data_IF_548541231405
#
_entry.id   IF_548541231405
#
_cell.length_a   1.000
_cell.length_b   1.000
_cell.length_c   1.000
_cell.angle_alpha   90.00
_cell.angle_beta   90.00
_cell.angle_gamma   90.00
#
_symmetry.space_group_name_H-M   'P 1'
#
loop_
_entity.id
_entity.type
_entity.pdbx_description
1 polymer ?
#
# COMPACT_ATOMS: atom_id res chain seq x y z
N UNK A 1 -29.24 -16.94 -22.20
CA UNK A 1 -27.96 -15.84 -22.80
C UNK A 1 -28.41 -15.09 -21.17
N UNK A 2 -29.34 -14.38 -20.23
CA UNK A 2 -29.20 -14.10 -19.10
C UNK A 2 -28.07 -14.88 -18.09
N UNK A 3 -28.20 -15.80 -17.79
CA UNK A 3 -27.28 -16.50 -16.76
C UNK A 3 -25.90 -16.73 -16.91
N UNK A 4 -25.37 -16.61 -18.24
CA UNK A 4 -23.63 -16.16 -18.46
C UNK A 4 -23.34 -14.76 -18.20
N UNK A 5 -24.38 -13.79 -18.64
CA UNK A 5 -23.84 -12.50 -18.33
C UNK A 5 -23.96 -12.05 -16.71
N UNK A 6 -24.58 -12.56 -15.84
CA UNK A 6 -25.28 -12.53 -14.57
C UNK A 6 -23.45 -13.48 -13.95
N UNK A 7 -23.42 -14.41 -14.27
CA UNK A 7 -22.34 -15.46 -13.78
C UNK A 7 -21.06 -14.71 -14.03
N UNK A 8 -20.92 -13.80 -15.11
CA UNK A 8 -19.81 -13.28 -15.84
C UNK A 8 -19.58 -12.19 -14.78
N UNK A 9 -20.27 -11.58 -14.31
CA UNK A 9 -20.40 -10.09 -13.27
C UNK A 9 -19.91 -10.25 -11.86
N UNK A 10 -20.67 -11.80 -11.31
CA UNK A 10 -20.76 -11.68 -10.07
C UNK A 10 -18.54 -12.80 -10.14
N UNK A 11 -18.69 -13.15 -10.91
CA UNK A 11 -16.92 -13.78 -11.13
C UNK A 11 -16.02 -12.64 -11.15
N UNK A 12 -16.40 -11.89 -11.66
CA UNK A 12 -15.35 -10.37 -11.94
C UNK A 12 -15.25 -9.80 -10.74
N UNK A 13 -16.55 -9.33 -10.05
CA UNK A 13 -16.49 -8.48 -9.00
C UNK A 13 -15.57 -9.56 -7.42
N UNK A 14 -16.06 -10.98 -7.90
CA UNK A 14 -15.12 -11.41 -6.86
C UNK A 14 -13.83 -11.96 -6.88
N UNK A 15 -13.23 -11.60 -8.35
CA UNK A 15 -11.45 -11.57 -8.36
C UNK A 15 -11.28 -10.44 -8.13
N UNK A 16 -12.06 -9.14 -8.57
CA UNK A 16 -11.59 -7.98 -8.18
C UNK A 16 -11.21 -7.56 -6.62
N UNK A 17 -11.90 -8.05 -5.66
CA UNK A 17 -12.37 -7.92 -4.70
C UNK A 17 -10.90 -8.79 -3.85
N UNK A 18 -10.68 -10.31 -4.60
CA UNK A 18 -9.72 -10.44 -3.79
C UNK A 18 -8.19 -9.88 -4.41
N UNK A 19 -8.16 -9.66 -5.18
CA UNK A 19 -7.12 -8.96 -5.90
C UNK A 19 -7.05 -7.64 -4.89
N UNK A 20 -7.72 -7.18 -4.37
CA UNK A 20 -7.14 -5.99 -4.02
C UNK A 20 -7.31 -6.36 -2.50
N UNK A 21 -7.72 -7.31 -2.04
CA UNK A 21 -7.25 -8.27 -1.19
C UNK A 21 -5.87 -8.64 -0.65
N UNK A 22 -5.89 -9.20 -1.32
CA UNK A 22 -4.28 -9.78 -1.83
C UNK A 22 -3.23 -8.53 -1.93
N UNK A 23 -3.51 -7.55 -2.31
CA UNK A 23 -2.66 -6.37 -2.33
C UNK A 23 -2.42 -5.88 -1.01
N UNK A 24 -3.26 -5.60 -0.18
CA UNK A 24 -3.51 -4.99 0.74
C UNK A 24 -2.81 -5.90 2.24
N UNK A 25 -2.65 -7.46 2.20
CA UNK A 25 -2.44 -8.08 3.13
C UNK A 25 -1.02 -7.47 3.42
N UNK A 26 -0.21 -7.33 1.78
CA UNK A 26 1.14 -7.07 2.37
C UNK A 26 1.48 -5.37 2.90
N UNK A 27 0.84 -4.63 2.55
CA UNK A 27 0.32 -3.41 3.50
C UNK A 27 -0.14 -3.76 4.82
N UNK A 28 -1.03 -4.25 5.19
CA UNK A 28 -1.88 -4.82 6.53
C UNK A 28 -0.78 -5.28 7.26
N UNK A 29 0.23 -6.72 6.49
CA UNK A 29 1.20 -6.75 7.83
C UNK A 29 2.13 -6.40 7.84
N UNK A 30 2.23 -4.90 7.71
CA UNK A 30 3.81 -4.13 8.04
C UNK A 30 3.09 -3.15 8.95
N UNK A 31 2.02 -3.18 9.51
CA UNK A 31 1.27 -2.29 10.46
C UNK A 31 1.94 -2.76 11.97
N UNK A 32 1.75 -4.02 12.32
CA UNK A 32 1.96 -4.05 13.76
C UNK A 32 3.41 -4.01 14.04
N UNK A 33 4.03 -3.89 12.91
CA UNK A 33 5.75 -3.94 13.19
C UNK A 33 6.20 -2.73 13.63
N UNK A 34 5.31 -1.79 12.51
CA UNK A 34 5.91 -0.15 13.08
C UNK A 34 4.69 0.66 14.14
N UNK A 35 4.18 -0.22 14.70
CA UNK A 35 3.14 0.15 15.95
C UNK A 35 4.08 -0.03 17.29
N UNK A 36 4.50 -1.48 17.51
CA UNK A 36 5.06 -2.23 18.39
C UNK A 36 6.73 -1.83 18.49
N UNK A 37 7.33 -1.75 17.00
CA UNK A 37 8.44 -1.35 17.07
C UNK A 37 8.70 0.32 16.26
N UNK A 38 7.68 1.40 17.10
CA UNK A 38 7.98 2.49 16.86
C UNK A 38 9.32 3.34 16.72
N UNK A 39 9.72 2.95 18.32
CA UNK A 39 10.72 3.64 18.61
C UNK A 39 11.94 3.22 17.49
N UNK A 40 12.45 1.91 17.54
CA UNK A 40 13.16 1.66 16.70
C UNK A 40 13.00 1.72 15.27
N UNK A 41 11.87 1.84 14.56
CA UNK A 41 11.59 2.35 13.30
C UNK A 41 11.77 4.08 13.18
N UNK A 42 11.84 4.97 14.12
CA UNK A 42 11.98 6.44 14.18
C UNK A 42 13.90 6.24 14.09
N UNK A 43 14.52 5.28 15.28
CA UNK A 43 15.91 5.41 14.86
C UNK A 43 16.04 5.39 13.24
N UNK A 44 15.81 3.71 13.05
CA UNK A 44 15.86 3.39 11.52
C UNK A 44 15.81 4.61 10.56
N UNK A 45 14.62 5.61 10.56
CA UNK A 45 14.36 6.66 9.69
C UNK A 45 15.61 8.01 9.81
N UNK A 46 16.07 7.58 11.61
CA UNK A 46 16.82 8.41 11.63
C UNK A 46 18.26 8.26 10.76
N UNK A 47 18.71 7.41 10.93
CA UNK A 47 20.21 6.59 10.80
C UNK A 47 20.06 7.33 8.78
N UNK A 48 18.51 7.68 8.44
CA UNK A 48 18.96 8.02 6.50
C UNK A 48 19.14 9.39 6.73
N UNK A 49 19.70 10.15 7.94
CA UNK A 49 19.62 11.61 7.46
C UNK A 49 18.44 12.61 8.04
N UNK A 50 17.76 12.05 8.36
CA UNK A 50 16.17 12.42 8.41
C UNK A 50 16.40 12.99 10.42
N UNK A 51 15.90 14.28 10.22
CA UNK A 51 15.87 14.86 11.65
C UNK A 51 14.96 13.63 12.79
N UNK A 52 14.82 13.53 14.01
CA UNK A 52 13.76 12.99 14.68
C UNK A 52 12.48 13.49 14.97
N UNK A 53 12.29 14.51 15.23
CA UNK A 53 11.11 14.90 15.02
C UNK A 53 10.36 14.93 13.86
N UNK A 54 11.05 15.17 12.18
CA UNK A 54 10.89 14.78 10.95
C UNK A 54 10.38 13.11 10.96
N UNK A 55 11.55 11.99 11.86
CA UNK A 55 11.22 10.76 11.57
C UNK A 55 10.29 10.89 11.90
N UNK A 56 9.13 10.96 13.32
CA UNK A 56 8.20 10.31 13.69
C UNK A 56 6.96 11.00 13.16
N UNK A 57 7.06 12.03 12.81
CA UNK A 57 6.22 12.33 12.16
C UNK A 57 5.46 11.81 10.60
N UNK A 58 6.80 11.17 9.77
CA UNK A 58 6.68 10.48 8.94
C UNK A 58 6.24 9.08 8.76
N UNK A 59 6.70 8.66 10.46
CA UNK A 59 6.42 6.58 11.11
C UNK A 59 4.68 6.90 11.61
N UNK A 60 4.48 8.33 12.02
CA UNK A 60 2.86 8.62 11.77
C UNK A 60 1.89 8.50 10.59
N UNK A 61 2.41 9.63 9.84
CA UNK A 61 1.75 9.20 8.64
C UNK A 61 1.81 7.95 7.61
N UNK A 62 2.95 7.57 8.06
CA UNK A 62 2.73 6.10 7.11
C UNK A 62 2.33 5.01 7.77
N UNK A 63 2.17 4.84 8.92
CA UNK A 63 0.92 4.48 9.87
C UNK A 63 -0.78 4.82 9.05
N UNK A 64 -0.44 5.66 9.60
CA UNK A 64 -2.54 6.23 8.99
C UNK A 64 -2.35 5.96 7.64
N UNK A 65 -1.48 6.24 6.36
CA UNK A 65 -1.43 5.48 5.29
C UNK A 65 -1.80 4.21 5.24
N UNK A 66 -1.10 3.33 5.39
CA UNK A 66 -1.24 1.71 6.02
C UNK A 66 -2.29 1.50 6.41
N UNK A 67 -3.20 2.16 7.10
CA UNK A 67 -4.42 1.82 7.66
C UNK A 67 -5.82 2.42 7.04
N UNK A 68 -5.58 3.49 6.63
CA UNK A 68 -6.39 4.40 5.49
C UNK A 68 -6.50 3.59 4.10
N UNK A 69 -4.99 3.48 3.67
CA UNK A 69 -5.10 3.06 2.25
C UNK A 69 -5.57 1.61 2.37
N UNK A 70 -5.11 0.71 3.03
CA UNK A 70 -5.54 -1.21 2.84
C UNK A 70 -6.97 -0.78 2.95
N UNK A 71 -7.52 -0.21 4.43
CA UNK A 71 -8.71 -0.21 4.84
C UNK A 71 -10.09 0.56 3.46
N UNK A 72 -9.57 1.73 3.05
CA UNK A 72 -10.14 2.00 1.87
C UNK A 72 -10.17 0.96 0.37
N UNK A 73 -8.96 0.34 0.52
CA UNK A 73 -8.72 -0.16 -0.66
C UNK A 73 -9.47 -1.27 -0.90
N UNK A 74 -9.86 -1.85 0.06
CA UNK A 74 -10.47 -3.30 0.06
C UNK A 74 -11.51 -2.97 -0.13
N UNK A 75 -12.40 -2.02 0.64
CA UNK A 75 -13.80 -1.41 0.23
C UNK A 75 -14.11 -0.87 -0.85
N UNK A 76 -14.27 -1.56 -2.06
CA UNK A 76 -14.67 -0.94 -3.28
C UNK A 76 -15.14 0.40 -3.81
N UNK A 77 -15.98 1.14 -3.34
CA UNK A 77 -16.20 2.18 -3.40
C UNK A 77 -14.99 3.29 -3.32
N UNK A 78 -14.27 3.01 -2.40
CA UNK A 78 -13.11 3.48 -2.28
C UNK A 78 -12.05 3.54 -2.75
N UNK A 79 -11.96 2.77 -3.92
CA UNK A 79 -10.41 2.16 -4.26
C UNK A 79 -9.39 2.71 -4.72
N UNK A 80 -10.20 4.32 -5.11
CA UNK A 80 -8.95 5.05 -5.84
C UNK A 80 -8.33 5.94 -4.96
N UNK A 81 -8.97 5.89 -3.31
CA UNK A 81 -8.79 6.89 -2.50
C UNK A 81 -7.67 6.38 -2.01
N UNK A 82 -8.09 4.54 -1.52
CA UNK A 82 -7.21 4.00 -1.05
C UNK A 82 -5.71 3.37 -1.29
N UNK A 83 -5.84 3.37 -2.71
CA UNK A 83 -4.76 3.55 -4.26
C UNK A 83 -3.84 4.79 -3.87
N UNK A 84 -4.25 5.81 -3.44
CA UNK A 84 -3.36 6.97 -3.35
C UNK A 84 -2.94 6.88 -1.57
N UNK A 85 -3.53 6.74 -1.16
CA UNK A 85 -2.72 6.23 -0.09
C UNK A 85 -1.68 5.73 0.34
N UNK A 86 -2.35 4.05 -0.33
CA UNK A 86 -1.04 3.39 -0.38
C UNK A 86 0.15 3.97 -1.18
N UNK A 87 -0.02 4.51 -1.96
CA UNK A 87 1.14 5.13 -3.17
C UNK A 87 2.19 6.36 -2.49
N UNK A 88 1.49 6.97 -1.46
CA UNK A 88 1.97 7.89 -0.27
C UNK A 88 2.91 7.36 0.32
N UNK A 89 2.55 6.28 1.10
CA UNK A 89 3.21 5.36 2.35
C UNK A 89 4.08 4.37 0.88
N UNK A 90 3.98 4.20 0.03
CA UNK A 90 4.71 3.18 -0.88
C UNK A 90 6.41 3.64 -1.71
N UNK A 91 6.17 5.09 -2.14
CA UNK A 91 6.71 5.81 -2.94
C UNK A 91 8.14 6.20 -2.41
N UNK A 92 7.41 7.06 -1.22
CA UNK A 92 8.85 7.34 -0.47
C UNK A 92 9.39 6.07 0.48
N UNK A 93 8.88 5.28 0.70
CA UNK A 93 9.50 3.77 1.62
C UNK A 93 10.39 3.34 -0.18
N UNK A 94 10.24 3.24 -0.71
CA UNK A 94 11.12 2.75 -1.74
C UNK A 94 12.42 3.61 -2.03
N UNK A 95 12.22 4.59 -2.35
CA UNK A 95 13.34 5.84 -1.82
C UNK A 95 13.98 5.89 -1.38
N UNK A 96 13.77 6.11 0.01
CA UNK A 96 14.02 6.02 1.19
C UNK A 96 15.09 4.97 1.84
N UNK A 97 14.41 3.97 1.81
CA UNK A 97 14.92 3.07 2.18
C UNK A 97 15.62 1.63 1.49
N UNK A 98 15.06 1.67 0.16
CA UNK A 98 15.83 1.08 -0.83
C UNK A 98 16.79 1.13 -2.20
N UNK A 99 16.51 2.51 -2.05
CA UNK A 99 17.30 3.42 -3.25
C UNK A 99 18.71 2.85 -3.72
N UNK A 100 19.54 3.47 -2.23
CA UNK A 100 20.78 3.72 -1.56
C UNK A 100 21.09 2.87 0.04
N UNK A 101 21.21 1.46 -0.01
CA UNK A 101 22.46 1.48 -0.80
C UNK A 101 20.81 0.83 -2.02
N UNK A 102 21.27 0.24 -3.79
CA UNK A 102 20.00 -0.33 -4.13
C UNK A 102 19.96 -1.95 -3.79
N UNK A 103 18.40 -1.75 -3.41
CA UNK A 103 18.10 -3.22 -2.90
C UNK A 103 17.14 -4.02 -3.89
N UNK A 104 17.94 -4.46 -4.82
CA UNK A 104 17.00 -5.02 -6.50
C UNK A 104 15.68 -5.31 -6.24
N UNK A 105 15.99 -6.14 -5.05
CA UNK A 105 14.77 -7.45 -5.39
C UNK A 105 13.26 -6.78 -4.24
N UNK A 106 13.55 -5.59 -3.29
CA UNK A 106 12.47 -4.60 -2.69
C UNK A 106 12.42 -3.38 -3.97
N UNK A 107 13.10 -3.07 -4.53
CA UNK A 107 12.76 -1.92 -5.67
C UNK A 107 11.44 -2.50 -6.44
N UNK A 108 12.32 -3.53 -6.71
CA UNK A 108 11.48 -4.47 -7.88
C UNK A 108 9.78 -5.02 -7.37
N UNK A 109 9.88 -5.79 -5.83
CA UNK A 109 8.39 -5.94 -5.64
C UNK A 109 7.55 -4.61 -5.39
N UNK A 110 8.33 -3.42 -4.48
CA UNK A 110 7.58 -2.50 -4.85
C UNK A 110 6.89 -1.38 -6.30
N UNK A 111 8.29 -1.71 -7.10
CA UNK A 111 7.39 -0.95 -8.58
C UNK A 111 6.55 -2.26 -9.24
N UNK A 112 6.00 -3.35 -8.85
CA UNK A 112 5.10 -4.45 -9.03
C UNK A 112 3.86 -3.69 -8.48
N UNK A 113 4.01 -3.42 -7.07
CA UNK A 113 2.65 -3.24 -6.31
C UNK A 113 2.40 -1.47 -6.69
N UNK A 114 3.42 -0.89 -6.89
CA UNK A 114 3.00 0.84 -7.53
C UNK A 114 2.37 0.61 -9.05
N UNK A 115 2.45 -0.40 -9.52
CA UNK A 115 1.82 -0.47 -11.18
C UNK A 115 0.37 -1.23 -10.78
N UNK A 116 0.13 -2.11 -10.15
CA UNK A 116 -1.42 -2.70 -9.38
C UNK A 116 -2.13 -1.35 -9.00
N UNK A 117 -0.98 -0.98 -7.52
CA UNK A 117 -2.19 0.66 -7.39
C UNK A 117 -2.40 1.74 -7.77
N UNK A 118 -1.37 1.79 -9.16
CA UNK A 118 -2.21 2.98 -10.36
C UNK A 118 -2.82 2.68 -10.99
N UNK A 119 -2.86 1.32 -11.23
CA UNK A 119 -4.20 0.35 -12.38
C UNK A 119 -5.91 0.68 -11.62
N UNK A 120 -5.32 0.59 -9.81
CA UNK A 120 -6.19 0.30 -9.67
C UNK A 120 -6.95 1.91 -8.80
N UNK A 121 -5.70 3.19 -9.17
CA UNK A 121 -6.28 4.48 -8.85
C UNK A 121 -7.04 5.10 -10.27
N UNK A 122 -6.90 4.65 -11.62
CA UNK A 122 -7.40 5.06 -12.83
C UNK A 122 -8.25 4.51 -13.08
N UNK A 123 -8.60 3.18 -12.34
CA UNK A 123 -9.98 2.73 -13.21
C UNK A 123 -11.51 2.78 -12.05
N UNK A 124 -12.50 2.06 -12.89
CA UNK A 124 -13.66 2.26 -12.00
C UNK A 124 -14.18 1.15 -11.06
N UNK A 125 -14.72 1.41 -10.55
CA UNK A 125 -15.33 -0.06 -9.31
C UNK A 125 -15.79 -0.80 -9.87
N UNK A 126 -15.61 -2.15 -10.14
CA UNK A 126 -16.67 -2.80 -10.88
C UNK A 126 -17.87 -3.55 -10.16
#
# INVERSE_FOLDING_TARGET
MKNLIFKNKGTKSLLDFFSRVAISAIFISAIPGKINGFERTVEYITSKGIPDPIASFLLVGAIMCLILGSGFFIFGENQKIGSIFLLLFLIPTTIIFHMFPFHQRAVLMNLGLIGGLLITALREPT
#
